data_IF_233920605503
#
_entry.id   IF_233920605503
#
_cell.length_a   1.000
_cell.length_b   1.000
_cell.length_c   1.000
_cell.angle_alpha   90.00
_cell.angle_beta   90.00
_cell.angle_gamma   90.00
#
_symmetry.space_group_name_H-M   'P 1'
#
loop_
_entity.id
_entity.type
_entity.pdbx_description
1 polymer ?
#
# COMPACT_ATOMS: atom_id res chain seq x y z
N UNK A 1 61.73 50.44 45.94
CA UNK A 1 61.52 48.78 45.45
C UNK A 1 60.16 48.38 46.11
N UNK A 2 58.65 48.96 45.85
CA UNK A 2 57.64 48.74 45.36
C UNK A 2 56.54 48.20 44.21
N UNK A 3 57.73 48.24 42.91
CA UNK A 3 57.42 48.64 41.68
C UNK A 3 57.05 46.72 41.56
N UNK A 4 57.97 46.15 42.25
CA UNK A 4 57.65 44.25 41.96
C UNK A 4 55.84 43.81 42.22
N UNK A 5 55.56 44.64 43.44
CA UNK A 5 54.44 44.07 43.77
C UNK A 5 53.22 44.11 42.94
N UNK A 6 52.99 45.81 41.89
CA UNK A 6 52.19 46.22 41.31
C UNK A 6 51.63 44.78 40.24
N UNK A 7 52.63 44.27 39.61
CA UNK A 7 52.64 43.07 38.64
C UNK A 7 51.42 41.97 38.73
N UNK A 8 52.21 41.60 40.13
CA UNK A 8 51.51 40.20 40.72
C UNK A 8 50.10 41.13 41.24
N UNK A 9 49.66 42.20 41.51
CA UNK A 9 47.93 42.02 41.65
C UNK A 9 47.12 42.14 40.53
N UNK A 10 47.63 42.91 39.63
CA UNK A 10 47.20 42.86 38.16
C UNK A 10 46.95 41.44 37.24
N UNK A 11 47.90 40.20 37.69
CA UNK A 11 47.54 38.94 36.79
C UNK A 11 46.70 38.25 38.04
N UNK A 12 46.51 38.31 39.05
CA UNK A 12 45.70 38.08 39.84
C UNK A 12 44.06 38.84 39.52
N UNK A 13 44.05 39.58 39.66
CA UNK A 13 42.99 40.37 39.03
C UNK A 13 42.31 39.79 37.55
N UNK A 14 43.58 39.51 36.70
CA UNK A 14 42.92 39.55 34.88
C UNK A 14 42.44 38.06 35.50
N UNK A 15 42.66 37.04 36.48
CA UNK A 15 42.47 35.16 36.48
C UNK A 15 40.95 35.10 36.83
N UNK A 16 41.06 35.89 37.89
CA UNK A 16 39.87 36.25 38.81
C UNK A 16 38.73 36.53 37.78
N UNK A 17 39.20 37.99 36.86
CA UNK A 17 37.97 38.37 35.98
C UNK A 17 37.84 37.24 34.66
N UNK A 18 38.77 36.20 34.14
CA UNK A 18 38.48 35.22 33.17
C UNK A 18 38.02 34.38 33.99
N UNK A 19 37.73 33.89 34.96
CA UNK A 19 37.07 32.54 35.74
C UNK A 19 36.09 33.30 35.98
N UNK A 20 35.40 34.50 36.76
CA UNK A 20 34.20 35.37 36.09
C UNK A 20 33.52 34.99 35.25
N UNK A 21 34.07 35.61 33.94
CA UNK A 21 33.62 35.50 32.86
C UNK A 21 33.33 34.02 32.08
N UNK A 22 34.22 33.04 32.42
CA UNK A 22 34.29 31.93 32.16
C UNK A 22 32.76 30.74 33.05
N UNK A 23 32.64 31.62 34.20
CA UNK A 23 31.30 30.83 34.82
C UNK A 23 30.23 31.39 34.04
N UNK A 24 30.55 32.83 34.26
CA UNK A 24 29.04 33.79 33.36
C UNK A 24 28.55 33.06 32.37
N UNK A 25 29.60 32.25 31.44
CA UNK A 25 29.24 32.14 29.99
C UNK A 25 29.03 30.51 29.92
N UNK A 26 29.70 30.22 31.05
CA UNK A 26 28.57 28.55 31.09
C UNK A 26 27.77 28.60 31.69
N UNK A 27 27.35 29.53 32.72
CA UNK A 27 25.84 29.80 32.95
C UNK A 27 24.90 30.35 32.07
N UNK A 28 25.05 30.65 31.07
CA UNK A 28 25.00 31.13 29.85
C UNK A 28 24.34 30.34 28.97
N UNK A 29 25.22 29.68 28.76
CA UNK A 29 25.30 28.37 27.66
C UNK A 29 24.28 27.03 28.26
N UNK A 30 23.98 26.88 29.55
CA UNK A 30 23.16 25.81 30.40
C UNK A 30 21.56 26.58 30.61
N UNK A 31 21.77 28.12 30.66
CA UNK A 31 20.55 28.46 30.44
C UNK A 31 19.77 28.45 28.99
N UNK A 32 20.74 28.87 28.07
CA UNK A 32 19.84 28.56 26.50
C UNK A 32 19.96 26.73 26.17
N UNK A 33 20.53 25.98 26.84
CA UNK A 33 20.33 24.56 26.68
C UNK A 33 18.85 24.64 27.54
N UNK A 34 18.61 24.73 28.39
CA UNK A 34 17.37 24.84 29.70
C UNK A 34 16.09 25.07 28.56
N UNK A 35 16.27 26.11 27.69
CA UNK A 35 15.63 27.20 26.76
C UNK A 35 15.18 26.40 25.93
N UNK A 36 15.96 25.74 25.37
CA UNK A 36 15.96 24.64 24.10
C UNK A 36 15.64 23.37 24.40
N UNK A 37 15.35 22.79 25.65
CA UNK A 37 14.62 21.44 26.24
C UNK A 37 13.40 21.80 26.64
N UNK A 38 12.88 22.89 26.92
CA UNK A 38 11.75 23.33 27.45
C UNK A 38 10.94 23.83 26.04
N UNK A 39 11.48 24.52 25.05
CA UNK A 39 10.66 24.13 23.73
C UNK A 39 10.38 23.09 22.96
N UNK A 40 11.22 22.32 23.11
CA UNK A 40 11.26 20.12 22.50
C UNK A 40 10.16 19.71 23.42
N UNK A 41 9.97 20.28 24.64
CA UNK A 41 9.19 19.86 25.78
C UNK A 41 7.27 20.42 25.09
N UNK A 42 7.65 21.54 24.94
CA UNK A 42 6.31 22.10 24.34
C UNK A 42 6.09 21.96 22.38
N UNK A 43 6.74 21.55 21.98
CA UNK A 43 6.79 21.05 20.66
C UNK A 43 5.69 19.62 20.60
N UNK A 44 7.21 18.98 21.58
CA UNK A 44 6.48 17.49 22.00
C UNK A 44 4.68 17.38 22.25
N UNK A 45 4.39 17.91 23.51
CA UNK A 45 3.37 17.87 23.99
C UNK A 45 2.19 19.07 22.45
N UNK A 46 2.24 19.73 21.85
CA UNK A 46 2.00 20.37 20.72
C UNK A 46 1.65 19.38 20.15
N UNK A 47 2.62 18.98 19.79
CA UNK A 47 2.45 17.60 18.72
C UNK A 47 1.34 16.03 19.22
N UNK A 48 1.86 16.08 19.79
CA UNK A 48 0.90 14.83 21.00
C UNK A 48 -0.62 15.74 20.69
N UNK A 49 -0.69 16.48 21.03
CA UNK A 49 -2.12 17.20 20.73
C UNK A 49 -3.29 16.81 19.55
N UNK A 50 -2.16 17.51 18.25
CA UNK A 50 -3.08 17.06 16.99
C UNK A 50 -2.99 15.89 16.69
N UNK A 51 -1.98 14.99 17.13
CA UNK A 51 -2.17 13.63 16.98
C UNK A 51 -3.56 12.73 17.44
N UNK A 52 -3.59 13.24 18.30
CA UNK A 52 -4.85 13.22 18.97
C UNK A 52 -5.55 13.21 18.68
N UNK A 53 -6.18 14.72 18.56
CA UNK A 53 -6.89 15.33 17.24
C UNK A 53 -7.77 14.70 15.79
N UNK A 54 -6.39 14.09 15.74
CA UNK A 54 -6.13 13.52 14.29
C UNK A 54 -7.01 12.76 14.09
N UNK A 55 -6.49 11.55 15.24
CA UNK A 55 -6.75 10.32 15.81
C UNK A 55 -8.15 9.89 15.95
N UNK A 56 -8.95 10.94 16.80
CA UNK A 56 -10.61 11.21 16.96
C UNK A 56 -11.20 11.46 16.08
N UNK A 57 -10.52 12.54 14.96
CA UNK A 57 -11.15 12.89 13.37
C UNK A 57 -11.75 11.71 12.64
N UNK A 58 -10.36 10.59 12.25
CA UNK A 58 -10.67 9.26 11.74
C UNK A 58 -11.53 8.52 12.37
N UNK A 59 -11.59 8.48 13.76
CA UNK A 59 -12.51 7.38 14.48
C UNK A 59 -13.89 8.17 14.03
N UNK A 60 -14.20 9.54 14.09
CA UNK A 60 -15.48 9.69 13.68
C UNK A 60 -15.92 9.72 12.49
N UNK A 61 -14.84 9.60 11.15
CA UNK A 61 -14.92 9.18 10.27
C UNK A 61 -15.09 7.84 9.72
N UNK A 62 -14.61 6.81 10.37
CA UNK A 62 -14.91 5.05 10.81
C UNK A 62 -16.20 5.06 11.41
N UNK A 63 -16.59 5.82 12.88
CA UNK A 63 -18.15 5.12 13.09
C UNK A 63 -19.20 5.62 11.63
N UNK A 64 -18.97 6.79 11.22
CA UNK A 64 -19.62 7.57 10.26
C UNK A 64 -20.04 6.50 8.91
N UNK A 65 -19.12 5.72 8.50
CA UNK A 65 -18.56 4.97 7.50
C UNK A 65 -19.31 3.96 7.79
N UNK A 66 -19.20 2.70 8.89
CA UNK A 66 -19.70 1.84 9.72
C UNK A 66 -21.49 2.42 9.50
N UNK A 67 -21.67 3.38 10.42
CA UNK A 67 -23.32 3.83 10.02
C UNK A 67 -23.85 3.84 8.71
N UNK A 68 -23.20 3.98 7.66
CA UNK A 68 -23.90 3.88 6.16
C UNK A 68 -23.62 2.78 6.06
N UNK A 69 -22.60 1.76 6.29
CA UNK A 69 -22.62 0.10 5.50
C UNK A 69 -23.75 0.03 5.97
N UNK A 70 -23.95 -0.14 7.72
CA UNK A 70 -25.07 -0.64 8.68
C UNK A 70 -26.27 0.04 7.89
N UNK A 71 -26.52 0.99 7.12
CA UNK A 71 -28.02 1.06 6.68
C UNK A 71 -27.72 0.80 5.32
N UNK A 72 -27.11 0.92 4.63
CA UNK A 72 -26.95 -0.29 3.11
C UNK A 72 -27.66 -1.41 3.43
N UNK A 73 -27.06 -2.18 4.30
CA UNK A 73 -27.17 -3.58 4.77
C UNK A 73 -28.38 -3.47 4.68
N UNK A 74 -29.26 -2.57 5.63
CA UNK A 74 -30.51 -3.00 6.02
C UNK A 74 -31.30 -2.86 4.88
N UNK A 75 -31.18 -1.99 3.90
CA UNK A 75 -31.67 -1.47 2.76
C UNK A 75 -31.74 -3.12 1.79
N UNK A 76 -30.23 -3.40 1.51
CA UNK A 76 -30.29 -4.79 0.84
C UNK A 76 -31.04 -6.12 1.26
N UNK A 77 -31.04 -6.23 2.74
CA UNK A 77 -31.70 -7.18 3.53
C UNK A 77 -33.55 -7.24 3.02
N UNK A 78 -33.90 -6.10 2.99
CA UNK A 78 -35.04 -5.40 2.67
C UNK A 78 -35.20 -5.54 1.49
N UNK A 79 -34.37 -5.34 0.45
CA UNK A 79 -34.93 -5.27 -1.27
C UNK A 79 -35.40 -7.08 -1.33
N UNK A 80 -36.70 -7.03 -2.19
CA UNK A 80 -37.31 -8.44 -2.49
C UNK A 80 -36.38 -8.86 -3.19
N UNK A 81 -36.53 -9.97 -3.15
CA UNK A 81 -35.33 -11.19 -4.17
C UNK A 81 -35.89 -10.64 -5.34
N UNK A 82 -34.42 -10.89 -6.02
CA UNK A 82 -35.38 -10.80 -7.53
C UNK A 82 -35.88 -12.21 -7.97
N UNK A 83 -37.23 -12.42 -8.31
CA UNK A 83 -37.77 -13.07 -8.99
C UNK A 83 -36.51 -14.24 -9.67
N UNK A 84 -36.12 -15.11 -9.40
CA UNK A 84 -35.52 -15.67 -10.21
C UNK A 84 -36.44 -16.71 -10.97
N UNK A 85 -36.72 -16.12 -11.88
CA UNK A 85 -37.67 -17.26 -13.12
C UNK A 85 -37.04 -17.67 -14.27
N UNK A 86 -35.86 -18.65 -13.86
CA UNK A 86 -34.93 -19.37 -14.51
C UNK A 86 -35.83 -20.75 -14.43
N UNK A 87 -36.84 -20.72 -15.50
CA UNK A 87 -37.08 -22.07 -15.99
C UNK A 87 -36.16 -22.84 -15.90
N UNK A 88 -35.90 -23.77 -15.49
CA UNK A 88 -34.48 -24.75 -15.56
C UNK A 88 -35.67 -25.73 -16.27
N UNK A 89 -35.42 -26.00 -18.10
CA UNK A 89 -35.70 -26.89 -18.93
C UNK A 89 -35.44 -28.00 -18.35
N UNK A 90 -35.51 -29.12 -17.83
CA UNK A 90 -35.47 -30.59 -17.61
C UNK A 90 -35.44 -31.31 -18.92
N UNK A 91 -33.79 -30.96 -18.90
CA UNK A 91 -33.31 -32.16 -19.89
C UNK A 91 -33.21 -33.53 -18.96
N UNK A 92 -33.66 -34.55 -19.58
CA UNK A 92 -33.27 -36.05 -18.77
C UNK A 92 -32.16 -36.38 -18.55
N UNK A 93 -31.27 -36.05 -17.07
CA UNK A 93 -29.75 -36.58 -17.14
C UNK A 93 -29.86 -38.23 -17.00
N UNK A 94 -29.46 -38.92 -17.65
CA UNK A 94 -29.59 -40.23 -18.14
C UNK A 94 -28.10 -40.58 -17.43
N UNK A 95 -28.80 -41.16 -16.35
CA UNK A 95 -27.89 -41.63 -15.06
C UNK A 95 -26.88 -42.99 -15.90
N UNK A 96 -25.82 -42.45 -16.12
CA UNK A 96 -24.59 -43.07 -16.54
C UNK A 96 -23.85 -43.70 -15.58
N UNK A 97 -23.95 -45.20 -14.68
CA UNK A 97 -23.79 -45.54 -14.15
C UNK A 97 -22.30 -45.84 -13.84
N UNK A 98 -20.96 -45.12 -13.33
CA UNK A 98 -19.77 -44.82 -13.59
C UNK A 98 -19.24 -46.00 -12.48
N UNK A 99 -18.92 -47.03 -13.07
CA UNK A 99 -17.74 -48.08 -12.05
C UNK A 99 -16.48 -47.41 -11.59
N UNK A 100 -16.71 -47.33 -9.87
CA UNK A 100 -15.89 -46.84 -9.36
C UNK A 100 -14.45 -47.72 -9.97
N UNK A 101 -13.48 -46.75 -10.85
CA UNK A 101 -12.00 -47.20 -10.56
C UNK A 101 -11.45 -46.58 -9.74
N UNK A 102 -11.04 -47.62 -8.55
CA UNK A 102 -9.50 -47.25 -7.42
C UNK A 102 -8.72 -46.57 -8.57
N UNK A 103 -8.51 -45.03 -8.88
CA UNK A 103 -7.02 -45.16 -9.63
C UNK A 103 -6.69 -43.97 -8.31
N UNK A 104 -5.20 -44.14 -8.02
CA UNK A 104 -4.58 -43.67 -7.43
C UNK A 104 -4.38 -41.80 -7.93
N UNK A 105 -4.79 -41.00 -7.02
CA UNK A 105 -4.25 -39.44 -6.82
C UNK A 105 -3.02 -39.41 -7.43
N UNK A 106 -2.86 -39.36 -9.11
CA UNK A 106 -2.03 -38.49 -8.87
C UNK A 106 -2.40 -37.29 -9.82
N UNK A 107 -2.75 -36.18 -9.48
CA UNK A 107 -2.98 -35.08 -10.29
C UNK A 107 -2.51 -34.96 -11.49
N UNK A 108 -3.40 -34.97 -12.55
CA UNK A 108 -3.19 -34.93 -13.84
C UNK A 108 -3.41 -33.28 -13.91
N UNK A 109 -2.12 -32.62 -14.04
CA UNK A 109 -1.93 -31.58 -14.04
C UNK A 109 -1.84 -31.86 -15.48
N UNK A 110 -2.77 -31.66 -16.38
CA UNK A 110 -2.33 -31.32 -18.01
C UNK A 110 -2.01 -30.38 -17.75
N UNK A 111 -0.16 -30.89 -18.13
CA UNK A 111 0.30 -30.24 -18.91
C UNK A 111 0.56 -30.43 -20.22
N UNK A 112 -0.73 -29.75 -20.53
CA UNK A 112 -1.02 -29.34 -22.36
C UNK A 112 0.19 -28.34 -22.25
N UNK A 113 1.07 -28.70 -22.99
CA UNK A 113 2.47 -28.13 -23.70
C UNK A 113 2.43 -27.91 -24.92
N UNK A 114 0.94 -27.43 -25.25
CA UNK A 114 0.81 -26.74 -26.67
C UNK A 114 -0.59 -26.56 -27.11
N UNK A 115 -0.34 -24.89 -26.26
CA UNK A 115 -1.35 -23.81 -27.18
C UNK A 115 -0.46 -22.61 -26.94
N UNK A 116 0.75 -23.11 -28.36
CA UNK A 116 1.56 -21.54 -28.41
C UNK A 116 0.64 -20.50 -29.09
N UNK A 117 -0.12 -19.58 -28.37
CA UNK A 117 -0.58 -18.49 -29.07
C UNK A 117 -2.05 -17.98 -28.43
N UNK A 118 -2.31 -18.87 -27.49
CA UNK A 118 -3.78 -18.49 -26.73
C UNK A 118 -3.85 -18.59 -25.47
N UNK A 119 -4.50 -17.12 -24.80
CA UNK A 119 -4.44 -16.81 -24.04
C UNK A 119 -5.58 -17.64 -22.98
N UNK A 120 -5.24 -18.33 -21.58
CA UNK A 120 -6.38 -19.13 -21.17
C UNK A 120 -7.43 -17.79 -20.26
N UNK A 121 -8.49 -18.19 -20.00
CA UNK A 121 -9.88 -17.12 -19.43
C UNK A 121 -9.03 -16.13 -18.59
N UNK A 122 -8.49 -17.12 -17.73
CA UNK A 122 -7.69 -15.53 -16.76
C UNK A 122 -6.83 -15.16 -16.83
N UNK A 123 -6.15 -15.25 -17.96
CA UNK A 123 -5.12 -14.45 -18.59
C UNK A 123 -5.98 -13.38 -19.62
N UNK A 124 -6.73 -13.63 -20.09
CA UNK A 124 -7.56 -13.12 -20.77
C UNK A 124 -8.69 -12.05 -19.92
N UNK A 125 -8.71 -11.94 -18.60
CA UNK A 125 -9.33 -11.07 -17.63
C UNK A 125 -8.62 -9.87 -17.17
N UNK A 126 -6.89 -11.00 -17.21
CA UNK A 126 -6.12 -9.56 -16.52
C UNK A 126 -5.51 -8.45 -18.03
N UNK A 127 -5.78 -8.97 -19.05
CA UNK A 127 -5.28 -8.03 -19.93
C UNK A 127 -6.73 -7.28 -20.04
N UNK A 128 -7.82 -7.60 -19.91
CA UNK A 128 -9.12 -6.63 -20.02
C UNK A 128 -8.88 -5.58 -18.71
N UNK A 129 -8.40 -6.01 -17.74
CA UNK A 129 -8.68 -5.02 -16.41
C UNK A 129 -7.31 -4.37 -16.67
N UNK A 130 -6.43 -4.74 -17.06
CA UNK A 130 -5.51 -4.04 -17.83
C UNK A 130 -5.51 -2.75 -19.12
N UNK A 131 -6.19 -3.29 -19.71
CA UNK A 131 -7.27 -2.43 -20.86
C UNK A 131 -7.62 -1.50 -21.00
N UNK A 132 -8.78 -1.36 -19.35
CA UNK A 132 -9.91 -0.84 -19.08
C UNK A 132 -9.12 0.15 -17.83
N UNK A 133 -8.01 -0.16 -17.52
CA UNK A 133 -7.20 0.89 -16.44
C UNK A 133 -6.18 1.64 -16.95
N UNK A 134 -6.66 3.25 -16.81
CA UNK A 134 -5.69 4.07 -17.32
C UNK A 134 -4.59 4.67 -17.14
N UNK A 135 -4.35 4.06 -15.46
CA UNK A 135 -3.59 4.10 -14.48
C UNK A 135 -2.59 2.97 -14.40
N UNK A 136 -0.98 3.10 -14.83
CA UNK A 136 -0.75 1.45 -14.23
C UNK A 136 -0.99 1.17 -12.47
N UNK A 137 -1.41 -0.44 -12.96
CA UNK A 137 -1.68 -1.50 -11.83
C UNK A 137 -0.80 -1.92 -10.86
N UNK A 138 -0.67 -1.91 -9.93
CA UNK A 138 0.33 -3.09 -8.77
C UNK A 138 0.02 -4.45 -9.30
N UNK A 139 0.27 -4.98 -8.36
CA UNK A 139 -0.19 -6.83 -8.42
C UNK A 139 -1.42 -7.17 -7.56
N UNK A 140 -1.20 -5.99 -6.41
CA UNK A 140 -1.90 -6.59 -5.36
C UNK A 140 -3.98 -5.44 -6.02
N UNK A 141 -3.88 -4.83 -6.58
CA UNK A 141 -4.91 -4.01 -7.30
C UNK A 141 -5.18 -5.31 -8.20
N UNK A 142 -4.83 -5.84 -9.17
CA UNK A 142 -5.25 -6.51 -10.23
C UNK A 142 -5.63 -7.94 -9.40
N UNK A 143 -5.08 -8.35 -7.86
CA UNK A 143 -5.58 -9.11 -7.77
C UNK A 143 -6.74 -9.15 -6.84
N UNK A 144 -7.19 -8.11 -6.41
CA UNK A 144 -8.43 -7.70 -5.30
C UNK A 144 -9.53 -7.26 -6.56
N UNK A 145 -9.36 -6.87 -7.78
CA UNK A 145 -10.24 -6.55 -8.77
C UNK A 145 -10.53 -7.82 -9.18
N UNK A 146 -9.64 -8.91 -9.58
CA UNK A 146 -10.49 -10.54 -10.01
C UNK A 146 -10.72 -11.44 -9.11
N UNK A 147 -10.55 -11.12 -7.87
CA UNK A 147 -10.39 -12.10 -6.95
C UNK A 147 -9.61 -13.02 -6.60
N UNK A 148 -8.64 -12.90 -7.34
CA UNK A 148 -7.13 -13.80 -7.32
C UNK A 148 -6.31 -13.32 -6.49
N UNK A 149 -5.69 -14.59 -5.85
CA UNK A 149 -3.85 -14.70 -5.14
C UNK A 149 -3.18 -14.19 -6.16
N UNK A 150 -2.23 -12.85 -5.15
CA UNK A 150 -1.22 -12.00 -6.09
C UNK A 150 -0.19 -13.16 -6.36
N UNK A 151 0.37 -14.48 -6.00
CA UNK A 151 1.03 -15.19 -6.55
C UNK A 151 0.46 -15.64 -8.13
N UNK A 152 -0.68 -15.80 -7.98
CA UNK A 152 -1.60 -16.90 -9.10
C UNK A 152 -1.47 -15.68 -10.64
N UNK A 153 -1.63 -13.97 -9.73
CA UNK A 153 -1.96 -12.82 -11.29
C UNK A 153 0.02 -12.78 -11.13
N UNK A 154 0.56 -13.02 -10.54
CA UNK A 154 2.13 -12.93 -10.74
C UNK A 154 2.81 -13.81 -11.98
N UNK A 155 2.14 -15.13 -11.83
CA UNK A 155 2.03 -16.02 -12.48
C UNK A 155 1.55 -15.80 -13.96
N UNK A 156 0.53 -15.25 -14.12
CA UNK A 156 -0.44 -15.07 -14.71
C UNK A 156 0.12 -14.34 -16.26
N UNK A 157 1.01 -12.89 -15.54
CA UNK A 157 1.35 -12.05 -16.29
C UNK A 157 2.59 -12.26 -16.67
N UNK A 158 3.26 -13.34 -16.01
CA UNK A 158 4.45 -14.08 -16.54
C UNK A 158 4.59 -14.82 -17.78
N UNK A 159 2.89 -15.85 -17.76
CA UNK A 159 2.98 -16.57 -18.70
C UNK A 159 2.55 -15.80 -19.88
N UNK A 160 1.65 -14.98 -19.84
CA UNK A 160 0.85 -13.64 -20.97
C UNK A 160 1.98 -13.23 -21.59
N UNK A 161 3.47 -12.62 -20.41
CA UNK A 161 4.58 -11.56 -21.36
C UNK A 161 5.73 -12.84 -22.25
N UNK A 162 5.53 -14.20 -21.70
CA UNK A 162 6.00 -15.78 -22.23
C UNK A 162 5.19 -15.71 -23.85
N UNK A 163 3.91 -15.78 -23.87
CA UNK A 163 3.41 -16.16 -25.15
C UNK A 163 3.87 -14.97 -26.02
N UNK A 164 4.29 -13.91 -25.42
CA UNK A 164 4.75 -12.78 -26.57
C UNK A 164 3.82 -11.41 -26.87
N UNK A 165 2.75 -10.97 -25.67
CA UNK A 165 2.40 -10.05 -25.34
C UNK A 165 2.96 -9.43 -25.08
N UNK A 166 3.12 -8.23 -25.44
CA UNK A 166 3.87 -6.48 -24.81
C UNK A 166 3.21 -5.77 -23.67
N UNK A 167 3.29 -6.49 -22.14
CA UNK A 167 3.05 -5.90 -20.85
C UNK A 167 4.05 -4.88 -20.48
N UNK A 168 3.98 -3.59 -20.46
CA UNK A 168 5.40 -2.82 -19.73
C UNK A 168 5.06 -2.78 -18.50
N UNK A 169 6.21 -2.39 -17.93
CA UNK A 169 6.42 -3.10 -16.54
C UNK A 169 7.20 -1.49 -16.24
N UNK A 170 7.33 -0.56 -14.94
CA UNK A 170 7.04 0.68 -14.38
C UNK A 170 7.41 0.67 -12.87
N UNK A 171 8.91 1.21 -12.55
CA UNK A 171 8.52 0.69 -10.92
C UNK A 171 7.25 2.75 -10.33
N UNK A 172 6.69 2.04 -9.38
CA UNK A 172 5.75 3.31 -9.01
C UNK A 172 6.88 4.63 -7.89
N UNK A 173 6.81 5.48 -8.37
CA UNK A 173 7.40 6.83 -7.80
C UNK A 173 7.26 6.57 -6.58
N UNK A 174 5.54 6.35 -5.53
CA UNK A 174 5.52 6.57 -4.66
C UNK A 174 5.72 5.57 -3.48
N UNK A 175 5.78 4.14 -3.79
CA UNK A 175 5.99 2.72 -3.51
C UNK A 175 7.59 1.97 -3.96
N UNK A 176 8.13 2.41 -4.59
CA UNK A 176 8.93 1.03 -4.92
C UNK A 176 8.83 0.28 -5.60
N UNK A 177 7.58 -0.06 -5.74
CA UNK A 177 6.77 -1.36 -6.10
C UNK A 177 6.71 -1.21 -7.67
N UNK A 178 6.28 -3.10 -8.53
CA UNK A 178 6.16 -2.77 -10.37
C UNK A 178 4.86 -2.66 -10.18
N UNK A 179 4.39 -1.73 -11.08
CA UNK A 179 3.35 -1.21 -11.86
C UNK A 179 3.13 -2.05 -13.01
N UNK A 180 2.11 -2.38 -13.69
CA UNK A 180 2.24 -3.03 -15.06
C UNK A 180 1.28 -2.51 -16.00
N UNK A 181 0.80 -1.73 -17.27
CA UNK A 181 0.28 -1.30 -17.98
C UNK A 181 0.56 -1.53 -19.46
N UNK A 182 -0.57 -1.41 -20.29
CA UNK A 182 -0.58 -1.51 -21.71
C UNK A 182 -0.33 -0.10 -22.11
N UNK A 183 0.37 -0.07 -23.73
CA UNK A 183 0.87 0.79 -24.38
C UNK A 183 -0.70 1.65 -25.10
N UNK A 184 -0.74 2.70 -25.21
CA UNK A 184 -2.14 3.08 -26.01
C UNK A 184 -2.32 3.04 -27.00
N UNK A 185 -1.36 2.61 -28.63
CA UNK A 185 -1.51 1.36 -29.34
C UNK A 185 -2.31 0.43 -28.98
N UNK A 186 -1.70 -0.51 -28.19
CA UNK A 186 -2.19 -1.86 -28.11
C UNK A 186 -3.94 -2.13 -26.98
N UNK A 187 -4.28 -0.59 -26.26
CA UNK A 187 -5.54 -0.91 -26.10
C UNK A 187 -6.28 -0.24 -26.74
N UNK A 188 -5.90 0.05 -28.25
CA UNK A 188 -7.07 0.66 -29.24
C UNK A 188 -7.29 -0.49 -29.74
N UNK A 189 -6.16 -0.79 -30.19
CA UNK A 189 -6.37 -2.19 -31.36
C UNK A 189 -7.69 -3.29 -30.56
N UNK A 190 -7.09 -3.55 -29.32
CA UNK A 190 -8.21 -4.62 -28.52
C UNK A 190 -9.60 -3.65 -28.60
N UNK A 191 -9.72 -2.55 -27.88
CA UNK A 191 -11.06 -1.82 -28.20
C UNK A 191 -11.87 -1.42 -29.31
N UNK A 192 -11.20 -1.43 -30.36
CA UNK A 192 -11.52 -1.38 -31.97
C UNK A 192 -11.78 -2.31 -32.07
N UNK A 193 -11.62 -3.83 -32.10
CA UNK A 193 -12.52 -4.98 -32.04
C UNK A 193 -13.68 -5.36 -31.57
N UNK A 194 -14.61 -4.64 -30.35
CA UNK A 194 -15.28 -4.73 -29.95
C UNK A 194 -16.55 -3.98 -30.64
#
# INVERSE_FOLDING_TARGET
MFWFFKNKKEDYDSKINSLDNLVKTSFSNVKDDMTKVSNWIKFFKTNEIKQDDQIKELNNKLERLISEVSSLKVLYEKAPEPERSIERSSRSIVHERVQSFNRSNQSFMNVQSSLKGSFTPAQKKIISVLTVSDIPLEYENIAKELKLNIITVRRHINDIKRIGFDIKEKVSVDNGRKVFYLEKEMKKSILSKK
#
